data_IF_670850490998
#
_entry.id   IF_670850490998
#
_cell.length_a   1.000
_cell.length_b   1.000
_cell.length_c   1.000
_cell.angle_alpha   90.00
_cell.angle_beta   90.00
_cell.angle_gamma   90.00
#
_symmetry.space_group_name_H-M   'P 1'
#
loop_
_entity.id
_entity.type
_entity.pdbx_description
1 polymer ?
#
# COMPACT_ATOMS: atom_id res chain seq x y z
N UNK A 1 0.17 -16.61 -20.87
CA UNK A 1 1.69 -15.50 -21.65
C UNK A 1 1.88 -15.02 -19.77
N UNK A 2 3.47 -15.88 -19.97
CA UNK A 2 4.28 -15.49 -18.83
C UNK A 2 4.17 -13.87 -18.97
N UNK A 3 4.11 -13.27 -17.99
CA UNK A 3 3.95 -11.96 -17.66
C UNK A 3 5.34 -11.53 -17.63
N UNK A 4 5.92 -10.43 -18.42
CA UNK A 4 7.27 -9.71 -18.57
C UNK A 4 7.98 -9.69 -16.99
N UNK A 5 8.91 -9.78 -17.19
CA UNK A 5 9.58 -9.63 -16.06
C UNK A 5 9.42 -8.19 -15.47
N UNK A 6 9.28 -7.97 -14.40
CA UNK A 6 9.49 -6.58 -13.85
C UNK A 6 10.69 -5.84 -14.11
N UNK A 7 11.07 -4.34 -14.26
CA UNK A 7 12.46 -3.67 -14.39
C UNK A 7 12.84 -3.00 -12.73
N UNK A 8 14.02 -2.82 -12.70
CA UNK A 8 14.05 -1.71 -11.42
C UNK A 8 13.75 -1.95 -10.54
N UNK A 9 13.28 -3.36 -9.67
CA UNK A 9 13.02 -3.22 -8.51
C UNK A 9 14.21 -3.64 -7.95
N UNK A 10 15.58 -3.78 -7.66
CA UNK A 10 16.11 -3.41 -6.97
C UNK A 10 16.97 -2.07 -7.19
N UNK A 11 16.49 -1.18 -7.95
CA UNK A 11 17.08 0.25 -7.95
C UNK A 11 15.53 0.88 -7.84
N UNK A 12 14.90 1.11 -6.55
CA UNK A 12 13.90 1.64 -5.74
C UNK A 12 14.39 3.65 -6.08
N UNK A 13 12.88 3.91 -6.49
CA UNK A 13 13.46 5.29 -6.67
C UNK A 13 12.97 6.24 -5.26
N UNK A 14 12.62 5.53 -3.97
CA UNK A 14 13.34 5.69 -2.80
C UNK A 14 12.91 4.51 -1.99
N UNK A 15 14.16 4.89 -0.60
CA UNK A 15 13.77 4.04 0.27
C UNK A 15 13.02 4.64 1.52
N UNK A 16 11.84 4.05 2.25
CA UNK A 16 11.31 4.51 3.61
C UNK A 16 11.63 3.26 4.25
N UNK A 17 12.05 4.05 5.42
CA UNK A 17 12.41 3.06 6.63
C UNK A 17 11.54 3.23 7.96
N UNK A 18 11.08 2.11 8.53
CA UNK A 18 10.44 2.27 9.95
C UNK A 18 11.16 1.41 11.02
N UNK A 19 11.33 1.61 12.04
CA UNK A 19 11.91 0.89 13.55
C UNK A 19 10.77 0.87 13.99
N UNK A 20 10.45 -0.60 14.06
CA UNK A 20 8.80 -1.15 14.81
C UNK A 20 8.82 -1.21 16.09
N UNK A 21 9.71 -0.73 16.87
CA UNK A 21 9.66 0.42 18.25
C UNK A 21 9.71 1.76 18.15
N UNK A 22 9.17 2.48 17.15
CA UNK A 22 9.56 3.55 17.42
C UNK A 22 7.53 3.94 17.48
N UNK A 23 7.88 5.38 17.87
CA UNK A 23 6.86 6.21 18.05
C UNK A 23 5.39 6.30 17.57
N UNK A 24 4.14 6.58 17.64
CA UNK A 24 3.51 6.77 16.65
C UNK A 24 3.36 8.12 15.77
N UNK A 25 4.43 9.05 16.22
CA UNK A 25 4.57 10.15 15.38
C UNK A 25 5.72 9.95 14.33
N UNK A 26 6.68 8.80 14.69
CA UNK A 26 7.72 8.41 13.74
C UNK A 26 7.01 7.29 12.43
N UNK A 27 5.79 6.74 13.19
CA UNK A 27 5.11 6.00 11.64
C UNK A 27 4.30 6.62 11.40
N UNK A 28 4.08 7.56 11.56
CA UNK A 28 3.09 8.94 11.12
C UNK A 28 3.66 9.48 9.93
N UNK A 29 5.07 10.12 10.62
CA UNK A 29 6.03 10.60 9.34
C UNK A 29 6.11 9.72 8.62
N UNK A 30 6.64 8.45 8.18
CA UNK A 30 6.67 7.36 7.84
C UNK A 30 5.88 6.96 6.88
N UNK A 31 4.43 6.88 7.01
CA UNK A 31 3.69 6.77 6.54
C UNK A 31 3.48 8.29 5.10
N UNK A 32 3.39 9.56 5.98
CA UNK A 32 3.22 10.56 5.09
C UNK A 32 4.73 10.89 3.82
N UNK A 33 5.62 10.58 4.57
CA UNK A 33 6.78 10.57 3.42
C UNK A 33 6.54 9.58 2.30
N UNK A 34 6.01 8.74 2.87
CA UNK A 34 5.85 7.53 1.55
C UNK A 34 4.77 8.19 0.44
N UNK A 35 3.61 8.58 1.17
CA UNK A 35 2.63 9.18 0.19
C UNK A 35 3.26 10.46 -0.71
N UNK A 36 4.17 11.17 0.05
CA UNK A 36 4.69 12.61 -0.53
C UNK A 36 5.49 12.07 -1.63
N UNK A 37 6.78 11.24 -1.10
CA UNK A 37 7.06 10.46 -2.48
C UNK A 37 6.92 10.23 -3.48
N UNK A 38 5.47 9.57 -3.54
CA UNK A 38 4.97 8.63 -4.30
C UNK A 38 3.96 9.38 -5.06
N UNK A 39 3.46 10.90 -5.01
CA UNK A 39 2.55 11.75 -5.89
C UNK A 39 3.35 11.88 -7.44
N UNK A 40 2.09 12.13 -7.87
CA UNK A 40 2.16 12.72 -9.32
C UNK A 40 2.48 14.57 -9.09
N UNK A 41 3.27 14.77 -9.31
CA UNK A 41 3.78 16.51 -8.45
C UNK A 41 3.12 17.78 -9.47
N UNK A 42 2.01 17.30 -10.50
CA UNK A 42 1.11 17.90 -11.30
C UNK A 42 -0.24 17.49 -11.07
N UNK A 43 -0.68 16.47 -10.43
CA UNK A 43 -2.01 15.81 -10.10
C UNK A 43 -2.25 15.79 -8.39
N UNK A 44 -3.22 16.61 -8.15
CA UNK A 44 -3.69 16.56 -6.72
C UNK A 44 -5.38 16.52 -6.95
N UNK A 45 -6.00 15.67 -6.06
CA UNK A 45 -7.43 16.16 -5.86
C UNK A 45 -8.01 16.18 -4.59
N UNK A 46 -8.42 17.31 -4.42
CA UNK A 46 -8.78 17.76 -2.88
C UNK A 46 -7.57 18.07 -1.79
N UNK A 47 -6.77 18.78 -2.21
CA UNK A 47 -5.43 18.48 -1.67
C UNK A 47 -4.56 17.05 -1.03
N UNK A 48 -5.23 15.84 -1.56
CA UNK A 48 -4.79 15.00 -1.28
C UNK A 48 -3.92 14.31 -2.95
N UNK A 49 -2.90 13.49 -2.61
CA UNK A 49 -1.67 13.15 -3.57
C UNK A 49 -2.43 11.88 -5.13
N UNK A 50 -2.31 11.83 -6.17
CA UNK A 50 -2.48 10.96 -7.23
C UNK A 50 -1.45 10.76 -7.22
N UNK A 51 -1.97 9.48 -7.56
CA UNK A 51 -0.17 8.69 -8.37
C UNK A 51 -0.24 8.94 -9.72
N UNK A 52 0.98 8.73 -10.33
CA UNK A 52 1.19 8.97 -11.40
C UNK A 52 0.14 7.29 -12.05
N UNK A 53 -0.07 7.56 -13.46
CA UNK A 53 -0.55 6.46 -13.57
C UNK A 53 0.17 5.29 -14.14
N UNK A 54 -0.29 3.86 -14.34
CA UNK A 54 0.74 2.78 -14.97
C UNK A 54 0.79 2.98 -15.73
N UNK A 55 2.82 2.90 -16.22
CA UNK A 55 2.60 3.30 -17.35
C UNK A 55 2.47 1.97 -18.68
N UNK A 56 1.78 2.31 -19.89
CA UNK A 56 1.18 1.34 -20.71
C UNK A 56 2.30 0.87 -21.83
N UNK A 57 2.33 -0.43 -21.65
CA UNK A 57 2.65 -1.16 -22.74
C UNK A 57 4.47 -1.81 -22.59
N UNK A 58 4.57 -1.30 -20.91
CA UNK A 58 6.19 -1.83 -20.22
C UNK A 58 5.90 -2.71 -19.13
N UNK A 59 6.17 -3.98 -18.45
CA UNK A 59 6.40 -4.30 -17.49
C UNK A 59 6.52 -3.64 -16.08
N UNK A 60 6.15 -3.76 -15.36
CA UNK A 60 6.29 -2.90 -14.27
C UNK A 60 7.70 -2.27 -13.32
N UNK A 61 7.84 -1.16 -13.98
CA UNK A 61 9.12 -0.24 -13.62
C UNK A 61 9.79 0.63 -12.76
N UNK A 62 8.92 1.14 -12.26
CA UNK A 62 8.38 2.16 -10.85
C UNK A 62 8.60 1.05 -9.41
N UNK A 63 9.37 1.71 -8.65
CA UNK A 63 9.35 0.46 -7.55
C UNK A 63 9.24 1.82 -6.55
N UNK A 64 8.96 1.44 -4.87
CA UNK A 64 10.09 1.70 -4.01
C UNK A 64 10.43 0.90 -2.92
N UNK A 65 11.25 1.21 -1.93
CA UNK A 65 11.52 0.01 -0.74
C UNK A 65 10.85 0.69 0.45
N UNK A 66 10.06 -0.66 1.13
CA UNK A 66 10.47 -0.20 2.55
C UNK A 66 10.91 -1.05 3.43
N UNK A 67 11.91 -0.35 4.16
CA UNK A 67 12.76 -1.22 5.25
C UNK A 67 12.15 -1.22 6.20
N UNK A 68 11.75 -2.61 7.07
CA UNK A 68 11.09 -2.57 8.64
C UNK A 68 12.25 -3.42 9.38
N UNK A 69 12.79 -2.52 10.56
CA UNK A 69 13.78 -2.98 11.31
C UNK A 69 13.00 -3.24 12.76
N UNK A 70 13.84 -4.42 13.27
CA UNK A 70 13.37 -4.79 14.54
C UNK A 70 13.93 -4.25 15.50
N UNK A 71 14.90 -3.24 15.27
CA UNK A 71 15.61 -2.19 16.47
C UNK A 71 16.62 -1.39 15.49
N UNK A 72 16.96 0.21 16.01
CA UNK A 72 17.28 0.62 15.43
C UNK A 72 18.79 0.22 14.76
N UNK A 73 19.31 -0.80 14.79
CA UNK A 73 20.53 -1.38 14.62
C UNK A 73 20.40 -2.70 14.09
N UNK A 74 19.46 -3.45 13.77
CA UNK A 74 19.14 -4.54 13.29
C UNK A 74 19.01 -4.02 11.77
N UNK A 75 19.64 -5.60 10.94
CA UNK A 75 19.30 -5.50 9.67
C UNK A 75 17.63 -5.85 9.69
N UNK A 76 17.46 -4.93 9.17
CA UNK A 76 15.96 -4.82 7.90
C UNK A 76 15.28 -5.95 6.89
N UNK A 77 13.95 -5.94 7.18
CA UNK A 77 13.02 -7.16 5.89
C UNK A 77 12.82 -5.53 4.83
N UNK A 78 13.46 -5.90 4.12
CA UNK A 78 13.04 -5.25 2.69
C UNK A 78 11.92 -5.54 1.81
N UNK A 79 11.17 -5.00 1.74
CA UNK A 79 9.51 -5.18 0.93
C UNK A 79 9.83 -4.21 -0.66
N UNK A 80 9.72 -5.17 -1.77
CA UNK A 80 9.92 -4.54 -2.70
C UNK A 80 8.00 -4.16 -3.13
N UNK A 81 7.59 -2.81 -3.28
CA UNK A 81 6.70 -2.29 -3.70
C UNK A 81 6.40 -1.65 -4.47
N UNK A 82 5.22 -1.85 -5.92
CA UNK A 82 4.80 -0.93 -6.84
C UNK A 82 4.73 0.42 -6.78
N UNK A 83 5.44 1.34 -7.54
CA UNK A 83 5.26 3.35 -7.01
C UNK A 83 3.80 3.21 -7.94
N UNK A 84 3.74 2.64 -8.65
CA UNK A 84 2.65 3.12 -9.77
C UNK A 84 0.69 2.27 -8.91
N UNK A 85 0.92 1.44 -7.95
CA UNK A 85 0.11 0.76 -7.30
C UNK A 85 -0.28 0.83 -5.89
N UNK A 86 1.00 0.84 -5.25
CA UNK A 86 1.64 0.25 -3.89
C UNK A 86 1.25 -1.80 -3.36
N UNK A 87 1.50 -2.21 -4.32
CA UNK A 87 1.36 -3.52 -4.65
C UNK A 87 2.20 -4.04 -3.75
N UNK A 88 2.34 -4.89 -2.70
CA UNK A 88 3.31 -5.38 -2.69
C UNK A 88 3.89 -6.62 -3.09
N UNK A 89 5.01 -6.54 -3.84
CA UNK A 89 5.38 -7.87 -4.57
C UNK A 89 6.62 -8.83 -4.36
N UNK A 90 7.48 -8.02 -3.58
CA UNK A 90 8.14 -8.92 -2.77
C UNK A 90 8.82 -8.83 -1.32
N UNK A 91 9.57 -9.69 -0.83
CA UNK A 91 10.55 -9.48 0.45
C UNK A 91 11.44 -10.08 0.52
N UNK A 92 12.91 -9.19 1.22
CA UNK A 92 13.86 -10.15 1.26
C UNK A 92 14.15 -10.21 2.89
N UNK A 93 14.64 -11.82 2.75
CA UNK A 93 14.80 -12.31 3.90
C UNK A 93 16.77 -11.99 4.32
N UNK A 94 17.05 -12.31 5.57
CA UNK A 94 17.98 -12.23 6.16
C UNK A 94 19.36 -13.15 5.72
N UNK A 95 19.01 -14.29 4.73
CA UNK A 95 20.13 -14.80 3.90
C UNK A 95 20.05 -13.99 2.42
N UNK A 96 19.30 -13.27 2.12
CA UNK A 96 19.45 -12.69 1.14
C UNK A 96 18.29 -12.63 -0.05
N UNK A 97 17.43 -14.06 0.17
CA UNK A 97 16.17 -14.38 -0.94
C UNK A 97 15.39 -12.97 -1.14
N UNK A 98 15.29 -12.81 -1.95
CA UNK A 98 14.23 -12.41 -2.36
C UNK A 98 13.19 -13.29 -2.73
N UNK A 99 11.93 -13.33 -2.02
CA UNK A 99 10.46 -13.58 -2.18
C UNK A 99 9.61 -13.11 -2.99
N UNK A 100 8.93 -13.61 -4.06
CA UNK A 100 7.86 -12.74 -4.78
C UNK A 100 6.48 -13.25 -4.32
N UNK A 101 5.66 -12.87 -4.74
CA UNK A 101 3.88 -12.94 -4.25
C UNK A 101 3.52 -13.36 -5.55
N UNK A 102 4.11 -12.80 -6.68
CA UNK A 102 3.64 -13.36 -8.14
C UNK A 102 4.82 -13.90 -9.18
N UNK A 103 4.37 -15.30 -9.46
CA UNK A 103 5.35 -15.71 -9.88
C UNK A 103 6.10 -15.73 -10.97
N UNK A 104 7.27 -15.57 -11.71
CA UNK A 104 8.49 -15.09 -12.88
C UNK A 104 8.01 -13.05 -12.67
N UNK A 105 7.49 -12.65 -12.17
CA UNK A 105 7.71 -11.12 -11.92
C UNK A 105 9.24 -10.52 -11.67
N UNK A 106 9.69 -11.14 -10.63
CA UNK A 106 10.97 -10.15 -9.78
C UNK A 106 12.24 -11.24 -10.36
N UNK A 107 13.04 -10.74 -11.03
CA UNK A 107 14.35 -10.89 -11.87
C UNK A 107 15.07 -11.87 -10.61
N UNK A 108 15.30 -13.02 -10.48
CA UNK A 108 16.16 -13.92 -9.51
C UNK A 108 15.48 -14.50 -8.54
N UNK A 109 13.85 -13.85 -8.09
CA UNK A 109 12.97 -14.33 -6.62
C UNK A 109 12.89 -15.71 -6.81
N UNK A 110 12.24 -16.08 -5.62
CA UNK A 110 12.00 -17.14 -5.37
C UNK A 110 10.36 -17.02 -4.97
N UNK A 111 9.51 -17.40 -6.06
CA UNK A 111 8.14 -17.89 -4.98
C UNK A 111 7.47 -18.36 -4.10
N UNK A 112 6.69 -17.46 -3.76
CA UNK A 112 6.81 -17.62 -2.03
C UNK A 112 5.60 -19.08 -1.85
N UNK A 113 4.99 -19.20 -2.54
CA UNK A 113 3.69 -19.96 -2.48
C UNK A 113 2.19 -19.67 -2.65
N UNK A 114 2.42 -18.27 -2.31
CA UNK A 114 0.70 -17.93 -2.52
C UNK A 114 0.95 -16.00 -3.20
N UNK A 115 -0.47 -15.59 -3.53
CA UNK A 115 -0.58 -14.17 -3.73
C UNK A 115 -0.66 -13.05 -2.99
N UNK A 116 -0.43 -11.95 -3.27
CA UNK A 116 -0.61 -10.56 -2.54
C UNK A 116 -1.84 -10.17 -2.27
N UNK A 117 -2.83 -11.14 -2.96
CA UNK A 117 -4.62 -10.73 -2.55
C UNK A 117 -5.24 -11.36 -0.92
N UNK A 118 -6.10 -10.65 -0.64
CA UNK A 118 -6.22 -10.93 0.58
C UNK A 118 -7.37 -12.00 0.31
N UNK A 119 -8.04 -12.81 -1.01
CA UNK A 119 -8.21 -13.73 -1.18
C UNK A 119 -7.00 -15.14 -1.04
N UNK A 120 -5.85 -14.84 -1.18
CA UNK A 120 -4.98 -15.48 -1.35
C UNK A 120 -4.37 -15.78 0.15
N UNK A 121 -4.26 -14.70 1.39
CA UNK A 121 -3.72 -14.90 2.63
C UNK A 121 -5.01 -14.98 3.37
N UNK A 122 -6.17 -14.81 3.15
CA UNK A 122 -7.34 -15.15 4.46
C UNK A 122 -8.46 -15.98 3.80
N UNK A 123 -8.61 -16.18 2.42
CA UNK A 123 -9.54 -16.94 1.91
C UNK A 123 -10.68 -16.10 1.34
N UNK A 124 -10.94 -14.95 1.87
CA UNK A 124 -11.67 -13.75 1.63
C UNK A 124 -11.89 -12.56 2.25
N UNK A 125 -11.85 -11.76 1.33
CA UNK A 125 -11.39 -9.95 1.63
C UNK A 125 -11.94 -9.47 2.42
N UNK A 126 -13.37 -10.48 2.85
CA UNK A 126 -14.28 -10.28 4.04
C UNK A 126 -13.57 -10.28 5.65
N UNK A 127 -12.80 -10.91 5.44
CA UNK A 127 -12.50 -11.51 6.95
C UNK A 127 -10.99 -10.62 7.20
N UNK A 128 -11.28 -9.35 6.89
CA UNK A 128 -10.14 -8.15 7.13
C UNK A 128 -10.35 -7.74 8.05
N UNK A 129 -11.55 -7.67 8.95
CA UNK A 129 -12.43 -7.16 9.84
C UNK A 129 -11.46 -8.32 11.04
N UNK A 130 -10.97 -9.35 10.87
CA UNK A 130 -10.61 -10.43 11.63
C UNK A 130 -9.06 -10.51 12.00
N UNK A 131 -8.16 -9.64 10.91
CA UNK A 131 -6.69 -9.53 11.78
C UNK A 131 -6.62 -8.59 12.71
N UNK A 132 -5.78 -8.47 13.70
CA UNK A 132 -5.36 -8.13 14.38
C UNK A 132 -4.47 -7.19 14.25
N UNK A 133 -4.28 -6.27 14.63
CA UNK A 133 -3.40 -5.17 13.97
C UNK A 133 -2.54 -4.44 15.80
N UNK A 134 -1.27 -3.83 15.29
CA UNK A 134 -0.46 -3.45 16.88
C UNK A 134 1.11 -4.01 16.21
N UNK A 135 1.86 -3.23 17.61
CA UNK A 135 3.17 -3.16 17.47
C UNK A 135 3.76 -4.66 17.56
N UNK A 136 3.00 -5.19 18.10
CA UNK A 136 3.80 -6.79 18.69
C UNK A 136 3.18 -7.41 17.08
N UNK A 137 2.27 -7.35 17.01
CA UNK A 137 2.16 -8.07 15.01
C UNK A 137 3.03 -7.43 14.29
N UNK A 138 3.26 -6.26 13.80
CA UNK A 138 4.41 -5.74 13.14
C UNK A 138 5.64 -6.20 13.55
N UNK A 139 6.37 -6.75 14.39
CA UNK A 139 7.38 -7.32 14.82
C UNK A 139 7.46 -8.83 14.82
N UNK A 140 6.58 -9.19 15.24
CA UNK A 140 6.33 -10.95 14.49
C UNK A 140 6.22 -11.29 13.72
N UNK A 141 5.55 -10.32 12.43
CA UNK A 141 5.46 -10.62 10.65
C UNK A 141 7.05 -10.01 10.69
N UNK A 142 7.40 -9.14 10.95
CA UNK A 142 9.00 -9.04 10.99
C UNK A 142 9.78 -9.84 10.61
N UNK A 143 10.11 -10.40 11.94
CA UNK A 143 10.39 -11.32 12.50
C UNK A 143 10.22 -12.96 11.12
N UNK A 144 8.99 -13.45 11.03
CA UNK A 144 8.90 -14.41 10.61
C UNK A 144 9.10 -14.43 8.89
N UNK A 145 9.24 -13.21 8.79
CA UNK A 145 9.48 -13.31 6.97
C UNK A 145 11.08 -12.78 6.64
N UNK A 146 11.70 -11.70 7.81
CA UNK A 146 12.64 -11.76 7.43
C UNK A 146 13.61 -13.05 7.70
N UNK A 147 13.49 -13.80 8.80
CA UNK A 147 14.03 -14.90 9.31
C UNK A 147 13.59 -16.13 8.52
N UNK A 148 12.61 -16.11 7.22
CA UNK A 148 12.46 -17.37 6.12
C UNK A 148 13.51 -17.53 5.37
N UNK A 149 13.39 -18.92 5.65
CA UNK A 149 14.59 -19.71 4.66
C UNK A 149 13.79 -20.49 3.61
N UNK A 150 14.56 -21.10 2.47
CA UNK A 150 14.13 -22.28 1.38
C UNK A 150 13.20 -23.47 2.35
N UNK A 151 13.98 -23.84 3.04
CA UNK A 151 13.60 -25.05 3.58
C UNK A 151 12.33 -24.30 4.44
N UNK A 152 11.69 -23.71 4.62
CA UNK A 152 9.85 -23.20 5.26
C UNK A 152 8.97 -23.49 4.27
N UNK A 153 9.07 -23.41 2.60
CA UNK A 153 8.39 -23.45 1.38
C UNK A 153 7.51 -24.82 1.60
N UNK A 154 7.85 -25.84 1.84
CA UNK A 154 6.63 -26.93 1.78
C UNK A 154 6.47 -27.37 3.33
N UNK A 155 6.89 -26.06 4.15
CA UNK A 155 6.02 -26.33 5.40
C UNK A 155 4.52 -25.54 5.24
N UNK A 156 3.68 -26.29 5.55
CA UNK A 156 2.24 -26.10 5.62
C UNK A 156 2.15 -25.15 6.75
N UNK A 157 2.71 -25.45 8.03
CA UNK A 157 2.49 -24.42 9.23
C UNK A 157 3.02 -23.03 8.55
N UNK A 158 4.24 -22.84 8.00
CA UNK A 158 5.52 -21.99 7.90
C UNK A 158 4.37 -21.14 6.43
N UNK A 159 4.06 -21.89 5.55
CA UNK A 159 2.90 -20.82 4.49
C UNK A 159 1.89 -20.18 5.23
N UNK A 160 1.64 -20.81 6.28
CA UNK A 160 0.41 -19.98 7.10
C UNK A 160 1.17 -18.84 7.95
N UNK A 161 1.98 -18.90 8.42
CA UNK A 161 3.06 -17.99 9.14
C UNK A 161 3.33 -16.71 8.10
N UNK A 162 3.81 -17.19 7.20
CA UNK A 162 4.07 -16.09 6.34
C UNK A 162 2.67 -15.82 5.52
N UNK A 163 1.45 -16.14 5.35
CA UNK A 163 0.17 -15.64 4.60
C UNK A 163 -0.51 -14.18 5.95
N UNK A 164 -0.48 -14.88 7.33
CA UNK A 164 -0.52 -13.98 8.10
C UNK A 164 0.37 -12.68 8.58
N UNK A 165 1.50 -12.99 7.93
CA UNK A 165 2.84 -11.92 8.28
C UNK A 165 2.75 -10.72 7.37
N UNK A 166 2.58 -11.53 5.83
CA UNK A 166 2.26 -10.62 4.45
C UNK A 166 0.82 -9.65 4.44
N UNK A 167 -0.27 -10.15 5.14
CA UNK A 167 -1.56 -9.50 5.92
C UNK A 167 -1.23 -8.36 6.75
N UNK A 168 -0.30 -8.96 7.93
CA UNK A 168 -0.20 -7.82 9.22
C UNK A 168 0.65 -6.65 8.48
N UNK A 169 1.80 -6.85 7.56
CA UNK A 169 2.53 -5.90 6.21
C UNK A 169 1.79 -5.29 5.64
N UNK A 170 0.87 -5.92 4.95
CA UNK A 170 -0.06 -4.71 3.79
C UNK A 170 -0.81 -3.99 4.22
N UNK A 171 -1.68 -4.46 5.58
CA UNK A 171 -2.55 -3.45 6.64
C UNK A 171 -1.56 -2.47 7.06
N UNK A 172 -0.80 -2.41 7.76
CA UNK A 172 0.36 -1.89 8.48
C UNK A 172 1.29 -1.31 7.21
N UNK A 173 1.41 -1.37 6.39
CA UNK A 173 2.34 -0.28 5.20
C UNK A 173 1.63 0.04 4.36
N UNK A 174 0.98 -0.84 3.29
CA UNK A 174 0.00 -0.70 1.77
C UNK A 174 -1.17 0.01 2.05
N UNK A 175 -1.88 -0.58 2.93
CA UNK A 175 -3.03 0.07 3.25
C UNK A 175 -3.01 1.46 3.53
N UNK A 176 -2.47 0.95 5.15
CA UNK A 176 -1.84 2.64 5.79
C UNK A 176 -1.07 3.41 4.53
N UNK A 177 -0.58 3.42 3.84
CA UNK A 177 0.03 4.68 2.57
C UNK A 177 -1.03 4.77 2.31
N UNK A 178 -2.00 4.29 1.35
CA UNK A 178 -3.53 4.54 0.90
C UNK A 178 -4.72 5.04 1.64
N UNK A 179 -4.57 5.42 3.39
CA UNK A 179 -5.74 5.51 3.87
C UNK A 179 -5.65 6.17 4.93
N UNK A 180 -5.82 7.41 4.98
CA UNK A 180 -5.54 8.13 6.38
C UNK A 180 -6.55 7.43 7.62
N UNK A 181 -7.41 6.69 7.06
CA UNK A 181 -8.27 6.21 8.28
C UNK A 181 -7.51 5.14 8.46
N UNK A 182 -6.82 3.93 8.17
CA UNK A 182 -5.82 2.83 8.29
C UNK A 182 -5.00 3.19 9.34
N UNK A 183 -4.00 4.20 8.45
CA UNK A 183 -3.01 4.84 8.72
C UNK A 183 -3.17 5.34 10.50
N UNK A 184 -4.09 6.69 10.67
CA UNK A 184 -4.44 7.17 11.94
C UNK A 184 -5.21 5.61 12.86
N UNK A 185 -5.74 4.57 12.21
CA UNK A 185 -6.06 3.77 13.34
C UNK A 185 -4.91 2.88 13.95
N UNK A 186 -3.95 2.20 12.74
CA UNK A 186 -2.24 1.90 13.21
C UNK A 186 -1.62 2.43 14.15
N UNK A 187 -1.35 4.18 14.20
CA UNK A 187 -0.92 5.30 14.77
C UNK A 187 -1.77 5.11 16.17
N UNK A 188 -2.89 4.69 16.43
CA UNK A 188 -3.26 5.02 17.50
C UNK A 188 -3.11 3.57 18.49
N UNK A 189 -2.51 2.68 17.85
CA UNK A 189 -2.39 1.28 18.08
C UNK A 189 -0.38 1.36 18.82
N UNK A 190 -0.37 2.57 18.59
CA UNK A 190 1.16 2.95 18.73
C UNK A 190 1.78 3.14 19.60
N UNK A 191 1.38 2.74 21.34
CA UNK A 191 1.85 3.40 22.11
C UNK A 191 3.62 3.27 22.93
N UNK A 192 3.66 4.65 23.23
CA UNK A 192 5.49 4.40 24.43
C UNK A 192 5.06 3.10 25.58
N UNK A 193 6.39 2.11 25.60
CA UNK A 193 6.27 1.35 26.61
C UNK A 193 5.88 1.22 27.73
N UNK A 194 6.10 2.84 28.09
CA UNK A 194 5.30 2.18 29.58
C UNK A 194 3.42 2.07 29.60
N UNK A 195 3.02 2.08 28.38
CA UNK A 195 1.64 1.90 28.16
C UNK A 195 1.37 0.38 27.44
N UNK A 196 0.41 -0.47 28.36
CA UNK A 196 -0.22 -1.52 27.91
C UNK A 196 -0.05 -2.04 27.15
N UNK A 197 0.62 -3.32 26.31
CA UNK A 197 0.43 -3.39 24.30
C UNK A 197 -1.03 -3.56 23.99
N UNK A 198 -1.33 -2.87 22.69
CA UNK A 198 -2.48 -2.72 22.55
C UNK A 198 -2.39 -3.73 20.96
N UNK A 199 -3.07 -4.22 20.81
CA UNK A 199 -3.92 -4.65 19.53
C UNK A 199 -5.40 -3.97 19.41
N UNK A 200 -5.87 -4.08 17.67
CA UNK A 200 -7.11 -4.19 17.53
C UNK A 200 -7.10 -4.63 16.22
N UNK A 201 -8.74 -4.37 15.51
CA UNK A 201 -9.11 -4.81 14.49
C UNK A 201 -9.77 -3.48 13.41
N UNK A 202 -9.67 -3.95 12.72
CA UNK A 202 -10.42 -2.43 11.65
C UNK A 202 -11.79 -2.72 12.08
N UNK A 203 -13.13 -2.00 11.33
CA UNK A 203 -14.13 -1.47 11.31
C UNK A 203 -14.36 -2.00 10.11
N UNK A 204 -15.64 -2.56 9.81
CA UNK A 204 -16.22 -2.67 8.68
C UNK A 204 -16.32 -1.28 7.46
N UNK A 205 -16.32 -0.32 8.08
CA UNK A 205 -16.15 0.79 7.40
C UNK A 205 -14.70 1.18 6.73
N UNK A 206 -13.57 0.78 7.17
CA UNK A 206 -12.34 0.41 7.14
C UNK A 206 -11.81 -0.36 6.12
N UNK A 207 -12.69 -2.16 6.43
CA UNK A 207 -12.83 -2.76 5.29
C UNK A 207 -13.60 -2.48 3.74
N UNK A 208 -14.36 -2.03 3.82
CA UNK A 208 -15.11 -1.03 2.78
C UNK A 208 -14.05 -0.53 1.72
N UNK A 209 -13.31 0.60 2.37
CA UNK A 209 -12.28 1.18 1.98
C UNK A 209 -11.10 0.32 1.60
N UNK A 210 -10.63 -0.39 2.12
CA UNK A 210 -9.85 -1.14 1.50
C UNK A 210 -9.95 -2.16 0.31
N UNK A 211 -11.57 -3.02 0.41
CA UNK A 211 -11.78 -3.13 -0.76
C UNK A 211 -12.35 -2.39 -2.02
N UNK A 212 -12.62 -1.27 -1.81
CA UNK A 212 -12.90 -0.49 -2.30
C UNK A 212 -11.95 0.94 -3.12
N UNK A 213 -10.55 0.38 -2.82
CA UNK A 213 -9.56 1.82 -3.10
C UNK A 213 -9.92 2.52 -4.64
N UNK A 214 -9.83 1.85 -5.22
CA UNK A 214 -10.06 1.80 -6.56
C UNK A 214 -11.35 2.53 -6.98
N UNK A 215 -12.60 2.35 -6.12
CA UNK A 215 -13.46 2.70 -6.48
C UNK A 215 -13.96 4.98 -6.01
N UNK A 216 -13.71 4.52 -4.19
CA UNK A 216 -13.15 5.59 -3.76
C UNK A 216 -12.77 6.77 -4.90
N UNK A 217 -11.31 6.60 -5.12
CA UNK A 217 -10.44 7.41 -5.49
C UNK A 217 -11.13 7.58 -7.16
N UNK A 218 -12.37 6.90 -7.81
CA UNK A 218 -12.90 7.15 -9.14
C UNK A 218 -13.91 8.06 -8.13
N UNK A 219 -14.37 8.34 -7.39
CA UNK A 219 -15.22 8.90 -7.43
C UNK A 219 -15.42 10.21 -6.25
N UNK A 220 -13.89 10.17 -5.85
CA UNK A 220 -13.21 11.58 -5.69
C UNK A 220 -13.00 12.25 -6.64
N UNK A 221 -12.08 11.64 -8.07
CA UNK A 221 -11.87 12.08 -8.98
C UNK A 221 -12.55 13.01 -9.99
N UNK A 222 -13.95 12.21 -10.52
CA UNK A 222 -15.41 12.71 -10.91
C UNK A 222 -15.78 13.80 -10.74
N UNK A 223 -15.49 14.39 -9.07
CA UNK A 223 -15.61 15.81 -8.92
C UNK A 223 -14.90 16.70 -9.00
N UNK A 224 -13.36 16.77 -9.61
CA UNK A 224 -12.76 17.62 -10.38
C UNK A 224 -13.10 17.88 -11.93
N UNK A 225 -13.77 16.77 -12.19
CA UNK A 225 -14.41 16.98 -14.13
C UNK A 225 -14.53 18.63 -14.10
N UNK A 226 -14.08 19.58 -14.95
CA UNK A 226 -14.52 20.62 -15.28
C UNK A 226 -16.21 20.27 -16.02
N UNK A 227 -16.97 21.01 -15.70
CA UNK A 227 -18.21 20.83 -15.72
C UNK A 227 -18.23 21.76 -17.60
N UNK A 228 -19.39 21.24 -18.36
CA UNK A 228 -19.84 21.67 -19.74
C UNK A 228 -19.58 22.74 -19.21
N UNK A 229 -20.10 23.76 -20.62
CA UNK A 229 -20.69 25.50 -20.18
C UNK A 229 -21.77 25.67 -20.08
N UNK A 230 -22.46 25.75 -19.16
CA UNK A 230 -23.96 26.07 -18.64
C UNK A 230 -24.25 24.91 -17.74
N UNK A 231 -23.79 23.84 -17.17
CA UNK A 231 -23.74 22.27 -16.38
C UNK A 231 -23.13 22.87 -15.50
N UNK A 232 -23.84 22.11 -14.15
CA UNK A 232 -23.15 22.36 -12.60
C UNK A 232 -21.99 21.50 -12.79
N UNK A 233 -21.11 21.74 -11.58
CA UNK A 233 -20.12 21.01 -11.40
C UNK A 233 -20.53 19.41 -10.68
N UNK A 234 -19.95 17.95 -11.20
CA UNK A 234 -20.66 16.88 -10.54
C UNK A 234 -20.40 16.54 -9.50
N UNK A 235 -21.29 16.07 -8.62
CA UNK A 235 -21.82 16.05 -7.43
C UNK A 235 -20.61 14.82 -6.74
N UNK A 236 -20.45 14.58 -5.38
CA UNK A 236 -20.03 13.18 -5.23
C UNK A 236 -21.20 12.59 -4.72
N UNK A 237 -21.23 11.17 -5.28
CA UNK A 237 -21.77 10.25 -4.67
C UNK A 237 -21.60 9.25 -3.28
N UNK A 238 -22.22 9.18 -2.71
CA UNK A 238 -22.30 8.84 -1.30
C UNK A 238 -21.72 7.16 -1.79
N UNK A 239 -20.81 6.69 -1.18
CA UNK A 239 -20.68 5.22 -0.82
C UNK A 239 -20.93 4.50 0.86
N UNK A 240 -21.89 4.64 1.24
CA UNK A 240 -22.64 4.45 2.44
C UNK A 240 -21.54 3.20 3.22
N UNK A 241 -21.61 2.26 2.60
CA UNK A 241 -20.52 0.88 3.18
C UNK A 241 -18.93 1.77 3.76
N UNK A 242 -18.19 2.42 3.17
CA UNK A 242 -17.43 3.00 3.47
C UNK A 242 -17.46 4.28 4.53
N UNK A 243 -18.59 4.51 4.88
CA UNK A 243 -19.07 6.05 5.88
C UNK A 243 -18.54 7.14 5.46
N UNK A 244 -18.52 7.38 3.73
CA UNK A 244 -18.07 8.30 3.04
C UNK A 244 -19.42 9.15 1.63
N UNK A 245 -19.66 9.73 2.74
CA UNK A 245 -20.60 10.57 1.96
C UNK A 245 -20.31 12.11 1.09
N UNK A 246 -19.55 13.02 1.51
CA UNK A 246 -19.00 13.58 0.77
C UNK A 246 -17.54 13.71 0.30
N UNK A 247 -17.32 14.76 -1.06
CA UNK A 247 -16.01 14.98 -1.19
C UNK A 247 -15.03 15.06 -0.42
N UNK A 248 -15.61 15.81 1.10
CA UNK A 248 -14.13 15.95 1.78
C UNK A 248 -14.38 14.72 3.02
N UNK A 249 -15.22 14.22 3.19
CA UNK A 249 -15.17 12.72 3.67
C UNK A 249 -14.01 11.80 3.07
N UNK A 250 -14.24 12.04 1.95
CA UNK A 250 -13.41 10.81 0.35
C UNK A 250 -12.15 11.64 1.02
N UNK A 251 -11.84 12.76 1.07
CA UNK A 251 -10.51 13.29 0.70
C UNK A 251 -9.63 13.02 2.16
N UNK A 252 -10.30 13.36 3.54
CA UNK A 252 -10.40 12.57 4.88
C UNK A 252 -9.74 11.09 4.96
N UNK A 253 -10.57 10.69 4.10
CA UNK A 253 -10.24 9.03 4.08
C UNK A 253 -9.14 8.50 3.12
N UNK A 254 -8.68 9.05 1.99
CA UNK A 254 -7.28 8.71 1.03
C UNK A 254 -6.15 9.46 1.51
N UNK A 255 -5.34 8.16 2.04
CA UNK A 255 -4.25 8.42 1.66
C UNK A 255 -3.44 9.34 0.72
N UNK A 256 -3.17 8.41 -0.39
CA UNK A 256 -2.99 8.72 -2.26
C UNK A 256 -3.92 8.39 -2.34
N UNK A 257 -4.51 8.87 -3.67
CA UNK A 257 -5.25 8.12 -4.66
C UNK A 257 -4.81 7.27 -5.85
N UNK A 258 -5.43 5.78 -6.02
CA UNK A 258 -5.06 5.68 -7.29
C UNK A 258 -5.35 6.98 -8.54
N UNK A 259 -4.85 6.29 -9.12
CA UNK A 259 -5.00 7.03 -10.75
C UNK A 259 -6.03 6.46 -11.06
N UNK A 260 -6.91 6.87 -11.92
CA UNK A 260 -8.57 6.40 -12.56
C UNK A 260 -9.02 6.73 -13.53
N UNK A 261 -8.53 6.24 -15.03
CA UNK A 261 -8.95 7.57 -15.88
C UNK A 261 -10.70 7.46 -15.90
N UNK A 262 -11.55 8.62 -15.58
CA UNK A 262 -12.89 9.25 -15.36
C UNK A 262 -13.42 9.70 -16.76
N UNK A 263 -14.68 9.49 -17.21
CA UNK A 263 -15.32 10.35 -17.83
C UNK A 263 -14.79 12.00 -17.74
N UNK A 264 -14.23 12.67 -18.83
CA UNK A 264 -13.95 14.18 -18.62
C UNK A 264 -12.51 14.39 -18.05
N UNK A 265 -12.06 13.15 -17.05
CA UNK A 265 -10.78 13.82 -16.47
C UNK A 265 -9.94 13.58 -17.46
N UNK A 266 -8.17 13.30 -16.80
CA UNK A 266 -7.42 12.95 -17.37
C UNK A 266 -6.63 11.47 -17.63
N UNK A 267 -6.65 11.36 -18.93
CA UNK A 267 -6.09 10.36 -19.42
C UNK A 267 -4.99 9.76 -19.01
N UNK A 268 -4.61 8.62 -19.32
CA UNK A 268 -3.54 7.91 -18.77
C UNK A 268 -2.06 8.96 -19.31
N UNK A 269 -2.23 8.69 -20.40
CA UNK A 269 -0.97 9.63 -20.92
C UNK A 269 -0.74 10.89 -20.88
N UNK A 270 -1.85 11.58 -20.65
CA UNK A 270 -1.87 13.09 -20.26
C UNK A 270 -1.48 12.99 -19.12
N UNK A 271 -1.93 12.42 -18.20
CA UNK A 271 -1.52 12.14 -16.57
C UNK A 271 0.15 11.67 -16.09
N UNK A 272 0.74 10.85 -17.10
CA UNK A 272 2.09 10.75 -17.21
C UNK A 272 3.02 11.88 -17.84
N UNK A 273 2.22 12.72 -19.03
CA UNK A 273 3.21 13.54 -19.80
C UNK A 273 3.55 14.92 -18.46
N UNK A 274 1.95 15.21 -17.78
CA UNK A 274 2.16 16.00 -16.64
C UNK A 274 3.40 15.93 -16.01
N UNK A 275 3.30 14.51 -15.24
CA UNK A 275 4.20 13.93 -14.00
C UNK A 275 5.25 14.25 -15.15
N UNK A 276 6.05 14.02 -15.76
CA UNK A 276 7.65 13.85 -16.31
C UNK A 276 7.75 15.35 -16.39
N UNK A 277 6.42 16.15 -17.33
CA UNK A 277 6.79 17.85 -17.07
C UNK A 277 7.01 18.25 -15.44
N UNK A 278 6.65 18.18 -14.70
CA UNK A 278 6.76 18.29 -13.06
C UNK A 278 8.07 17.62 -12.98
N UNK A 279 8.77 16.81 -13.23
CA UNK A 279 10.13 16.35 -12.51
C UNK A 279 9.93 14.67 -11.99
N UNK A 280 8.56 14.27 -12.52
CA UNK A 280 8.40 12.89 -12.17
C UNK A 280 9.32 11.99 -12.47
N UNK A 281 9.68 10.70 -11.62
CA UNK A 281 10.18 9.67 -11.86
C UNK A 281 9.93 8.58 -11.74
#
# INVERSE_FOLDING_TARGET
MAAKMAKNVDKPLFTATFNVQASSADYATFIAGIRNKLRNPAHFSHNRPVLPPVEPNVPPSRWFHVVLKASPTSAGLTLAIRADNIYLEGFKSSDGTWWELTPGLIPGATYVGFGGTYRDLLGDTDKLTNVALGRQQLADAVTALHGRTKADKPSGPKQQQAREAVTTLLLMVNEATRFQTVSGFVAGLLHPKAVEKKSGKIGNEMKAQVNGWQDLSAALLKTDVKPPPGKSPAKFAPIEKMGVRTAVQAANTLGILLFVEVPGGLTVAKALELFHASGGK
#
